data_IF_255911483480
#
_entry.id   IF_255911483480
#
_cell.length_a   1.000
_cell.length_b   1.000
_cell.length_c   1.000
_cell.angle_alpha   90.00
_cell.angle_beta   90.00
_cell.angle_gamma   90.00
#
_symmetry.space_group_name_H-M   'P 1'
#
loop_
_entity.id
_entity.type
_entity.pdbx_description
1 polymer ?
#
# COMPACT_ATOMS: atom_id res chain seq x y z
N UNK A 1 -8.28 9.44 -25.88
CA UNK A 1 -8.01 9.14 -24.60
C UNK A 1 -9.26 7.78 -24.71
N UNK A 2 -9.28 6.87 -24.23
CA UNK A 2 -9.54 5.91 -24.25
C UNK A 2 -10.44 6.44 -22.55
N UNK A 3 -11.68 5.64 -22.54
CA UNK A 3 -12.24 5.97 -21.02
C UNK A 3 -11.85 4.83 -19.93
N UNK A 4 -11.31 3.77 -20.44
CA UNK A 4 -10.37 3.01 -19.75
C UNK A 4 -8.59 3.59 -19.11
N UNK A 5 -8.16 4.35 -19.69
CA UNK A 5 -6.57 4.89 -19.68
C UNK A 5 -6.92 5.59 -18.23
N UNK A 6 -8.23 6.91 -18.32
CA UNK A 6 -7.81 7.53 -17.22
C UNK A 6 -8.66 6.77 -15.82
N UNK A 7 -9.00 6.12 -16.03
CA UNK A 7 -9.61 4.61 -14.93
C UNK A 7 -8.44 4.41 -14.16
N UNK A 8 -7.42 3.65 -14.90
CA UNK A 8 -6.54 2.72 -14.82
C UNK A 8 -5.19 4.02 -14.37
N UNK A 9 -5.15 5.01 -14.93
CA UNK A 9 -4.29 6.12 -14.00
C UNK A 9 -4.67 6.90 -12.48
N UNK A 10 -6.26 6.83 -12.11
CA UNK A 10 -6.53 6.86 -11.07
C UNK A 10 -5.89 5.60 -9.75
N UNK A 11 -6.23 4.49 -10.49
CA UNK A 11 -5.92 3.38 -9.20
C UNK A 11 -4.05 3.53 -9.15
N UNK A 12 -3.64 4.11 -9.98
CA UNK A 12 -2.03 4.24 -9.99
C UNK A 12 -1.54 5.40 -8.84
N UNK A 13 -2.76 6.69 -9.01
CA UNK A 13 -2.41 7.57 -8.09
C UNK A 13 -3.29 7.19 -7.01
N UNK A 14 -3.81 6.24 -6.47
CA UNK A 14 -4.48 5.84 -5.28
C UNK A 14 -3.17 4.77 -4.75
N UNK A 15 -2.42 3.60 -5.58
CA UNK A 15 -1.12 2.93 -4.98
C UNK A 15 0.03 4.32 -4.62
N UNK A 16 0.00 4.93 -5.23
CA UNK A 16 1.25 6.07 -5.21
C UNK A 16 0.88 6.70 -3.87
N UNK A 17 -0.92 6.98 -3.15
CA UNK A 17 -1.31 7.85 -2.33
C UNK A 17 -0.83 7.54 -0.69
N UNK A 18 -1.36 6.17 -0.95
CA UNK A 18 -1.23 5.65 0.46
C UNK A 18 -1.93 5.64 1.37
N UNK A 19 -3.07 6.38 0.92
CA UNK A 19 -4.84 6.79 1.39
C UNK A 19 -5.35 5.40 1.91
N UNK A 20 -6.30 5.25 2.58
CA UNK A 20 -7.09 4.26 2.31
C UNK A 20 -8.03 4.28 1.19
N UNK A 21 -8.52 3.14 0.88
CA UNK A 21 -9.30 3.24 -0.50
C UNK A 21 -10.87 3.87 -0.50
N UNK A 22 -11.75 3.95 0.91
CA UNK A 22 -12.39 4.99 0.80
C UNK A 22 -12.46 6.45 0.82
N UNK A 23 -10.93 6.49 1.97
CA UNK A 23 -10.43 8.11 1.62
C UNK A 23 -10.16 8.60 0.11
N UNK A 24 -9.84 7.76 -1.04
CA UNK A 24 -9.30 8.28 -1.84
C UNK A 24 -10.07 8.32 -2.78
N UNK A 25 -11.46 7.57 -2.76
CA UNK A 25 -12.66 7.45 -3.37
C UNK A 25 -13.24 9.04 -3.24
N UNK A 26 -13.47 9.26 -1.61
CA UNK A 26 -14.18 10.54 -1.41
C UNK A 26 -13.38 11.56 -1.74
N UNK A 27 -11.56 11.81 -1.69
CA UNK A 27 -11.52 12.78 -2.58
C UNK A 27 -11.27 13.04 -4.18
N UNK A 28 -11.77 11.97 -4.18
CA UNK A 28 -11.98 11.91 -6.33
C UNK A 28 -13.22 11.86 -6.84
N UNK A 29 -14.36 12.13 -5.65
CA UNK A 29 -15.35 12.35 -6.23
C UNK A 29 -15.70 10.93 -6.49
N UNK A 30 -15.51 9.93 -6.12
CA UNK A 30 -16.13 8.36 -7.32
C UNK A 30 -16.66 7.68 -5.86
N UNK A 31 -17.42 7.27 -6.28
CA UNK A 31 -18.02 6.07 -5.19
C UNK A 31 -17.02 4.85 -4.87
N UNK A 32 -17.23 4.19 -3.76
CA UNK A 32 -16.71 3.34 -3.36
C UNK A 32 -16.53 1.77 -4.40
N UNK A 33 -17.82 1.63 -5.03
CA UNK A 33 -18.08 0.75 -5.60
C UNK A 33 -17.25 0.46 -6.90
N UNK A 34 -17.50 1.88 -7.57
CA UNK A 34 -16.36 2.25 -8.83
C UNK A 34 -15.10 2.19 -8.98
N UNK A 35 -14.94 2.69 -7.57
CA UNK A 35 -13.29 2.83 -7.00
C UNK A 35 -12.90 1.02 -6.83
N UNK A 36 -13.78 0.11 -5.95
CA UNK A 36 -13.20 -1.04 -6.31
C UNK A 36 -13.46 -2.04 -7.81
N UNK A 37 -14.62 -1.81 -8.65
CA UNK A 37 -14.61 -1.91 -10.00
C UNK A 37 -12.91 -1.55 -10.67
N UNK A 38 -12.93 -0.73 -10.42
CA UNK A 38 -11.23 0.13 -11.08
C UNK A 38 -10.08 -0.84 -10.91
N UNK A 39 -10.28 -1.04 -9.70
CA UNK A 39 -9.07 -2.13 -8.87
C UNK A 39 -9.00 -3.28 -9.69
N UNK A 40 -10.03 -4.41 -9.57
CA UNK A 40 -10.35 -5.38 -9.98
C UNK A 40 -9.68 -5.08 -11.34
N UNK A 41 -10.34 -4.58 -11.83
CA UNK A 41 -10.44 -4.30 -13.70
C UNK A 41 -8.73 -3.85 -14.04
N UNK A 42 -8.20 -3.30 -12.81
CA UNK A 42 -6.60 -3.36 -12.94
C UNK A 42 -5.70 -4.32 -12.72
N UNK A 43 -6.17 -4.94 -11.55
CA UNK A 43 -5.60 -6.41 -11.49
C UNK A 43 -5.61 -6.92 -12.42
N UNK A 44 -7.29 -7.61 -13.38
CA UNK A 44 -6.92 -8.75 -13.90
C UNK A 44 -5.90 -8.44 -15.37
N UNK A 45 -6.11 -7.10 -15.83
CA UNK A 45 -5.40 -6.19 -17.11
C UNK A 45 -3.84 -6.60 -16.22
N UNK A 46 -3.58 -6.21 -15.20
CA UNK A 46 -1.86 -6.51 -15.31
C UNK A 46 -1.85 -8.34 -15.33
N UNK A 47 -2.73 -8.86 -14.56
CA UNK A 47 -2.18 -10.49 -14.58
C UNK A 47 -2.49 -10.92 -16.04
N UNK A 48 -3.51 -10.42 -16.91
CA UNK A 48 -3.13 -10.96 -18.36
C UNK A 48 -2.05 -10.37 -18.74
N UNK A 49 -1.33 -9.36 -18.42
CA UNK A 49 0.02 -8.84 -18.86
C UNK A 49 1.79 -9.57 -18.88
N UNK A 50 1.30 -10.74 -17.18
CA UNK A 50 2.01 -10.71 -16.45
C UNK A 50 1.39 -12.78 -16.52
N UNK A 51 0.83 -13.04 -17.37
CA UNK A 51 1.01 -14.51 -17.79
C UNK A 51 2.87 -14.89 -18.52
N UNK A 52 3.59 -15.13 -17.41
CA UNK A 52 5.01 -16.06 -17.41
C UNK A 52 4.24 -16.78 -16.15
N UNK A 53 4.34 -17.97 -16.11
CA UNK A 53 4.04 -19.08 -15.47
C UNK A 53 4.62 -18.59 -14.20
N UNK A 54 5.85 -17.96 -13.91
CA UNK A 54 6.33 -18.13 -12.77
C UNK A 54 5.78 -17.14 -11.62
N UNK A 55 4.86 -16.20 -11.63
CA UNK A 55 4.40 -15.27 -11.04
C UNK A 55 3.56 -15.97 -10.11
N UNK A 56 3.17 -17.03 -9.69
CA UNK A 56 2.12 -17.40 -8.91
C UNK A 56 2.93 -17.18 -7.24
N UNK A 57 4.16 -16.95 -6.93
CA UNK A 57 4.47 -17.06 -5.85
C UNK A 57 4.45 -15.93 -5.60
N UNK A 58 3.91 -14.67 -4.77
CA UNK A 58 3.90 -13.47 -4.46
C UNK A 58 5.14 -13.93 -3.18
N UNK A 59 6.60 -14.11 -2.94
CA UNK A 59 7.28 -14.06 -2.02
C UNK A 59 6.71 -12.73 -1.25
N UNK A 60 6.18 -12.88 -0.49
CA UNK A 60 5.94 -12.17 1.21
C UNK A 60 7.13 -11.98 1.42
N UNK A 61 7.84 -11.09 1.02
CA UNK A 61 9.21 -10.79 2.01
C UNK A 61 8.49 -10.38 3.40
N UNK A 62 8.95 -11.87 4.19
CA UNK A 62 9.07 -11.06 5.64
C UNK A 62 10.11 -10.77 5.65
N UNK A 63 9.41 -9.34 5.79
CA UNK A 63 9.70 -8.41 6.55
C UNK A 63 10.02 -9.08 8.11
N UNK A 64 10.58 -9.82 8.20
CA UNK A 64 10.68 -9.85 9.78
C UNK A 64 10.88 -8.51 9.87
N UNK A 65 9.93 -7.83 10.95
CA UNK A 65 10.37 -7.48 12.08
C UNK A 65 11.38 -8.39 12.60
N UNK A 66 12.29 -8.93 12.63
CA UNK A 66 13.50 -8.72 13.49
C UNK A 66 12.89 -7.87 14.73
N UNK A 67 12.47 -8.80 15.96
CA UNK A 67 12.19 -8.48 16.98
C UNK A 67 13.64 -7.73 17.52
N UNK A 68 14.27 -6.68 16.79
CA UNK A 68 15.22 -5.89 17.60
C UNK A 68 14.63 -5.43 18.96
N UNK A 69 14.69 -6.03 19.89
CA UNK A 69 14.94 -5.58 21.42
C UNK A 69 15.55 -4.26 20.78
N UNK A 70 14.61 -3.09 20.99
CA UNK A 70 14.94 -1.93 20.52
C UNK A 70 15.13 -1.26 22.36
N UNK A 71 16.20 -1.10 22.07
CA UNK A 71 16.69 -0.65 23.57
C UNK A 71 15.98 0.87 23.15
N UNK A 72 15.52 1.42 24.15
CA UNK A 72 14.76 2.79 24.19
C UNK A 72 15.82 3.05 25.51
N UNK A 73 16.39 4.23 24.76
CA UNK A 73 17.01 5.23 25.84
C UNK A 73 16.49 6.31 26.48
N UNK A 74 15.60 6.85 27.27
CA UNK A 74 15.26 8.07 27.72
C UNK A 74 16.28 8.66 28.54
N UNK A 75 16.70 10.04 28.07
CA UNK A 75 17.73 10.92 28.48
C UNK A 75 16.45 12.03 28.84
N UNK A 76 16.43 12.49 30.68
CA UNK A 76 15.41 13.10 30.54
C UNK A 76 16.79 14.44 31.01
N UNK A 77 15.99 16.11 30.84
CA UNK A 77 16.62 16.77 30.91
C UNK A 77 17.52 17.71 32.40
N UNK A 78 17.19 16.13 33.58
CA UNK A 78 17.72 16.41 34.61
C UNK A 78 19.18 15.47 34.99
N UNK A 79 19.82 14.47 33.72
CA UNK A 79 20.54 14.35 33.27
C UNK A 79 20.18 12.50 33.45
N UNK A 80 19.11 12.38 33.66
CA UNK A 80 18.75 10.69 34.24
C UNK A 80 18.35 9.77 33.23
N UNK A 81 19.08 8.80 33.12
CA UNK A 81 19.07 7.89 31.39
C UNK A 81 18.63 6.77 31.95
N UNK A 82 17.18 6.88 31.30
CA UNK A 82 16.32 5.65 31.60
C UNK A 82 16.52 4.27 30.10
N UNK A 83 17.00 3.19 30.52
CA UNK A 83 17.00 2.12 29.94
C UNK A 83 16.02 0.84 30.17
N UNK A 84 15.50 0.57 28.50
CA UNK A 84 14.41 -0.48 28.40
C UNK A 84 14.59 -1.54 27.65
N UNK A 85 15.05 -2.59 27.75
CA UNK A 85 15.54 -3.79 27.61
C UNK A 85 13.86 -4.75 27.00
#
# INVERSE_FOLDING_TARGET
MKKSEEMFRVVEAYAASGLSRDRYADSMGISRSKMQYWCKRYAERTAAVTTSPLAAFVEMSAEEHASSTSRIVIVLPSGTRIEVS
#
